data_IF_602558530355
#
_entry.id   IF_602558530355
#
_cell.length_a   1.000
_cell.length_b   1.000
_cell.length_c   1.000
_cell.angle_alpha   90.00
_cell.angle_beta   90.00
_cell.angle_gamma   90.00
#
_symmetry.space_group_name_H-M   'P 1'
#
loop_
_entity.id
_entity.type
_entity.pdbx_description
1 polymer ?
#
# COMPACT_ATOMS: atom_id res chain seq x y z
N UNK A 1 14.79 47.95 8.52
CA UNK A 1 14.19 47.71 9.33
C UNK A 1 13.93 46.41 8.79
N UNK A 2 14.92 46.17 8.04
CA UNK A 2 14.46 44.27 7.08
C UNK A 2 15.07 42.95 7.21
N UNK A 3 16.16 43.49 8.28
CA UNK A 3 16.81 42.24 8.63
C UNK A 3 15.93 40.99 9.39
N UNK A 4 15.02 41.43 10.24
CA UNK A 4 14.02 40.52 11.01
C UNK A 4 13.12 40.22 9.63
N UNK A 5 12.66 40.38 8.84
CA UNK A 5 12.03 40.02 7.36
C UNK A 5 12.90 39.00 6.49
N UNK A 6 13.90 39.52 6.30
CA UNK A 6 14.72 37.81 6.17
C UNK A 6 15.10 36.93 6.71
N UNK A 7 15.42 36.77 8.10
CA UNK A 7 15.63 35.83 8.51
C UNK A 7 13.74 34.66 8.81
N UNK A 8 12.75 35.40 9.36
CA UNK A 8 11.63 35.21 9.11
C UNK A 8 11.46 34.47 7.87
N UNK A 9 11.58 34.94 6.50
CA UNK A 9 11.33 34.49 5.11
C UNK A 9 12.06 33.17 5.04
N UNK A 10 13.84 33.16 5.73
CA UNK A 10 14.72 32.00 5.63
C UNK A 10 14.09 30.67 6.51
N UNK A 11 13.60 30.87 7.40
CA UNK A 11 12.96 29.87 8.83
C UNK A 11 11.71 29.41 8.17
N UNK A 12 10.76 30.18 7.15
CA UNK A 12 9.83 29.77 6.50
C UNK A 12 9.91 28.58 5.66
N UNK A 13 11.43 29.15 5.19
CA UNK A 13 11.73 27.83 3.48
C UNK A 13 12.54 26.85 4.39
N UNK A 14 13.15 26.61 5.72
CA UNK A 14 13.42 25.37 6.23
C UNK A 14 12.17 25.01 6.78
N UNK A 15 11.08 25.13 7.14
CA UNK A 15 10.42 24.21 7.68
C UNK A 15 9.64 23.93 6.46
N UNK A 16 9.49 24.34 5.03
CA UNK A 16 8.64 23.99 4.00
C UNK A 16 9.65 22.34 3.52
N UNK A 17 10.71 22.32 3.91
CA UNK A 17 11.26 21.17 2.77
C UNK A 17 11.52 19.95 3.96
N UNK A 18 10.94 19.85 5.18
CA UNK A 18 11.03 18.84 5.79
C UNK A 18 9.63 17.79 6.47
N UNK A 19 8.99 17.05 4.95
CA UNK A 19 8.06 16.46 5.49
C UNK A 19 8.51 15.86 4.53
N UNK A 20 9.31 14.10 5.32
CA UNK A 20 9.24 13.17 4.48
C UNK A 20 8.08 12.51 4.55
N UNK A 21 6.98 12.01 3.81
CA UNK A 21 6.19 11.09 3.84
C UNK A 21 6.87 9.63 3.95
N UNK A 22 6.39 9.11 5.27
CA UNK A 22 6.90 7.90 5.55
C UNK A 22 5.64 6.95 4.49
N UNK A 23 5.85 6.90 3.72
CA UNK A 23 5.17 5.72 3.34
C UNK A 23 4.98 4.61 3.90
N UNK A 24 4.21 4.42 4.84
CA UNK A 24 3.82 3.49 5.68
C UNK A 24 2.96 2.35 4.66
N UNK A 25 3.58 1.42 4.16
CA UNK A 25 3.32 0.37 3.01
C UNK A 25 1.64 -0.37 4.18
N UNK A 26 1.00 0.08 5.20
CA UNK A 26 -0.20 -0.22 5.50
C UNK A 26 -1.64 0.50 4.81
N UNK A 27 -2.32 -0.59 4.33
CA UNK A 27 -3.57 -0.35 3.55
C UNK A 27 -5.00 -0.85 4.73
N UNK A 28 -5.65 -0.48 4.16
CA UNK A 28 -7.18 -1.04 4.64
C UNK A 28 -7.54 -1.89 3.27
N UNK A 29 -8.03 -3.34 3.20
CA UNK A 29 -8.49 -3.94 2.44
C UNK A 29 -9.81 -3.81 2.18
N UNK A 30 -10.68 -3.72 0.54
CA UNK A 30 -12.08 -3.70 0.35
C UNK A 30 -12.96 -4.42 1.35
N UNK A 31 -12.72 -4.94 2.16
CA UNK A 31 -13.03 -5.94 2.82
C UNK A 31 -12.99 -5.16 4.41
N UNK A 32 -12.25 -3.86 4.53
CA UNK A 32 -12.27 -3.53 5.98
C UNK A 32 -11.19 -4.25 6.46
N UNK A 33 -10.25 -5.54 6.11
CA UNK A 33 -9.12 -5.66 7.30
C UNK A 33 -8.08 -4.77 6.83
N UNK A 34 -7.10 -5.11 7.78
CA UNK A 34 -5.59 -4.63 8.36
C UNK A 34 -4.81 -5.22 6.62
N UNK A 35 -4.25 -4.27 5.96
CA UNK A 35 -3.42 -4.93 5.10
C UNK A 35 -1.94 -4.29 4.30
N UNK A 36 -0.92 -5.03 4.13
CA UNK A 36 0.01 -4.46 3.11
C UNK A 36 0.60 -4.04 1.60
N UNK A 37 0.38 -3.11 1.25
CA UNK A 37 0.84 -2.27 0.08
C UNK A 37 1.82 -3.04 -0.48
N UNK A 38 1.88 -4.23 -1.63
CA UNK A 38 2.28 -4.88 -2.13
C UNK A 38 2.42 -5.10 -3.47
N UNK A 39 3.71 -5.53 -4.50
CA UNK A 39 3.10 -5.61 -5.73
C UNK A 39 2.17 -6.61 -6.03
N UNK A 40 1.69 -6.48 -7.20
CA UNK A 40 0.57 -7.78 -7.04
C UNK A 40 0.69 -8.87 -7.46
N UNK A 41 2.06 -9.29 -7.74
CA UNK A 41 2.42 -10.73 -7.86
C UNK A 41 2.81 -11.37 -6.82
N UNK A 42 3.04 -10.38 -5.12
CA UNK A 42 3.24 -10.94 -4.17
C UNK A 42 2.27 -11.11 -3.57
N UNK A 43 0.87 -10.78 -3.86
CA UNK A 43 -0.39 -11.27 -3.11
C UNK A 43 -1.21 -12.03 -3.94
N UNK A 44 -1.19 -13.26 -3.32
CA UNK A 44 -1.48 -14.84 -4.26
C UNK A 44 -3.16 -14.26 -4.40
N UNK A 45 -3.72 -14.04 -3.39
CA UNK A 45 -5.24 -14.10 -3.60
C UNK A 45 -5.93 -12.79 -4.40
N UNK A 46 -5.40 -11.85 -4.78
CA UNK A 46 -5.23 -10.80 -5.67
C UNK A 46 -5.37 -11.14 -7.12
N UNK A 47 -3.60 -11.48 -6.73
CA UNK A 47 -3.17 -12.42 -8.43
C UNK A 47 -3.65 -13.57 -9.27
N UNK A 48 -4.63 -14.25 -8.07
CA UNK A 48 -4.86 -15.33 -9.14
C UNK A 48 -6.57 -15.15 -9.42
N UNK A 49 -7.11 -13.76 -8.70
CA UNK A 49 -8.07 -13.42 -9.12
C UNK A 49 -8.31 -12.54 -9.72
N UNK A 50 -6.89 -11.94 -10.22
CA UNK A 50 -6.65 -10.86 -11.58
C UNK A 50 -6.34 -11.80 -13.13
N UNK A 51 -5.87 -13.05 -12.83
CA UNK A 51 -4.95 -14.29 -14.09
C UNK A 51 -6.22 -15.39 -13.75
N UNK A 52 -7.71 -14.98 -13.21
CA UNK A 52 -8.62 -16.56 -13.69
C UNK A 52 -8.74 -16.03 -14.88
N UNK A 53 -8.49 -16.53 -15.85
CA UNK A 53 -9.22 -16.87 -17.15
C UNK A 53 -10.13 -17.78 -17.75
N UNK A 54 -10.34 -18.53 -16.82
CA UNK A 54 -11.49 -19.50 -17.06
C UNK A 54 -12.84 -18.73 -16.63
N UNK A 55 -13.39 -18.05 -15.29
CA UNK A 55 -14.06 -17.48 -14.83
C UNK A 55 -14.34 -16.00 -15.80
N UNK A 56 -15.61 -16.17 -16.31
CA UNK A 56 -15.75 -14.24 -16.75
C UNK A 56 -15.52 -13.24 -15.74
N UNK A 57 -14.79 -12.13 -16.31
CA UNK A 57 -14.61 -10.90 -15.51
C UNK A 57 -16.05 -10.36 -15.45
N UNK A 58 -17.08 -10.44 -14.16
CA UNK A 58 -17.67 -9.70 -14.30
C UNK A 58 -17.44 -8.45 -13.29
N UNK A 59 -18.83 -7.34 -13.04
CA UNK A 59 -18.03 -5.94 -12.57
C UNK A 59 -17.98 -5.88 -11.49
N UNK A 60 -18.63 -6.45 -10.62
CA UNK A 60 -17.85 -6.74 -9.16
C UNK A 60 -16.39 -7.34 -8.79
N UNK A 61 -16.13 -8.50 -9.93
CA UNK A 61 -14.63 -8.94 -9.56
C UNK A 61 -13.82 -8.06 -9.77
N UNK A 62 -14.00 -7.04 -11.45
CA UNK A 62 -13.66 -5.39 -11.67
C UNK A 62 -13.47 -4.38 -10.50
N UNK A 63 -14.64 -4.33 -9.80
CA UNK A 63 -14.32 -3.29 -8.98
C UNK A 63 -13.41 -3.58 -7.55
N UNK A 64 -13.62 -5.12 -7.44
CA UNK A 64 -12.85 -5.35 -6.05
C UNK A 64 -11.49 -5.03 -6.51
N UNK A 65 -11.16 -5.73 -7.96
CA UNK A 65 -9.38 -5.57 -7.61
C UNK A 65 -9.07 -3.69 -8.27
N UNK A 66 -9.51 -3.60 -8.62
CA UNK A 66 -9.63 -1.65 -8.55
C UNK A 66 -9.53 -1.23 -7.05
N UNK A 67 -10.74 -1.44 -6.51
CA UNK A 67 -10.66 -0.89 -5.45
C UNK A 67 -9.68 -1.68 -4.20
N UNK A 68 -8.70 -2.66 -4.46
CA UNK A 68 -7.75 -3.47 -3.92
C UNK A 68 -6.17 -2.34 -4.50
N UNK A 69 -6.32 -2.08 -5.14
CA UNK A 69 -5.06 -0.89 -5.99
C UNK A 69 -4.84 0.28 -4.67
N UNK A 70 -3.52 -0.19 -4.23
CA UNK A 70 -2.69 0.97 -3.40
C UNK A 70 -1.84 1.98 -3.51
N UNK A 71 -1.34 1.64 -5.05
CA UNK A 71 0.10 2.35 -5.76
C UNK A 71 0.31 1.65 -6.50
N UNK A 72 1.52 1.99 -7.16
CA UNK A 72 2.30 1.51 -8.27
C UNK A 72 3.62 1.76 -7.87
N UNK A 73 4.68 0.77 -8.58
CA UNK A 73 6.10 0.32 -8.28
C UNK A 73 6.96 0.64 -9.53
N UNK A 74 6.68 1.59 -9.97
CA UNK A 74 6.93 1.76 -11.57
C UNK A 74 5.80 1.77 -12.55
N UNK A 75 5.89 0.77 -13.49
CA UNK A 75 4.55 0.51 -14.21
C UNK A 75 3.92 -0.95 -13.32
N UNK A 76 4.09 -1.64 -12.05
CA UNK A 76 3.99 -3.01 -11.77
C UNK A 76 2.74 -2.09 -10.37
N UNK A 77 1.75 -2.51 -10.73
CA UNK A 77 0.55 -2.33 -9.62
C UNK A 77 0.93 -2.48 -8.54
N UNK A 78 0.42 -2.07 -7.45
CA UNK A 78 0.42 -2.46 -6.28
C UNK A 78 -0.73 -2.40 -5.70
N UNK A 79 -0.70 -3.53 -4.79
CA UNK A 79 -2.69 -3.95 -4.46
C UNK A 79 -1.98 -4.10 -2.69
N UNK A 80 -3.41 -3.91 -1.86
CA UNK A 80 -3.49 -3.78 -0.81
C UNK A 80 -3.67 -5.78 -0.04
N UNK A 81 -2.59 -6.38 0.05
CA UNK A 81 -2.87 -7.44 0.26
C UNK A 81 -2.94 -8.01 1.90
N UNK A 82 -4.17 -8.71 2.43
CA UNK A 82 -4.84 -8.74 3.80
C UNK A 82 -3.00 -9.25 4.77
N UNK A 83 -3.41 -8.75 5.66
CA UNK A 83 -2.54 -9.05 6.77
C UNK A 83 -2.85 -10.46 7.05
N UNK A 84 -2.76 -11.73 6.86
CA UNK A 84 -3.24 -12.86 8.11
C UNK A 84 -2.75 -12.47 9.14
N UNK A 85 -3.20 -12.22 10.42
CA UNK A 85 -2.76 -12.14 11.40
C UNK A 85 -1.67 -13.68 11.84
N UNK A 86 -0.68 -13.41 11.79
CA UNK A 86 0.28 -14.42 11.82
C UNK A 86 0.48 -14.35 14.09
N UNK A 87 -0.71 -14.75 14.42
CA UNK A 87 -0.89 -14.89 15.87
C UNK A 87 -0.39 -16.76 15.73
N UNK A 88 -0.29 -17.61 14.55
CA UNK A 88 0.30 -18.85 14.21
C UNK A 88 1.04 -19.28 12.86
N UNK A 89 1.79 -17.97 12.18
CA UNK A 89 2.86 -18.72 11.27
C UNK A 89 4.37 -18.26 11.17
N UNK A 90 4.99 -18.11 13.05
CA UNK A 90 6.14 -18.10 13.13
C UNK A 90 5.96 -19.69 13.72
N UNK A 91 4.91 -20.77 13.77
CA UNK A 91 5.27 -21.59 14.66
C UNK A 91 5.24 -22.90 13.72
N UNK A 92 5.28 -23.01 12.67
CA UNK A 92 5.62 -23.76 11.46
C UNK A 92 6.92 -24.67 10.80
N UNK A 93 7.83 -23.32 11.29
CA UNK A 93 9.49 -23.96 11.07
C UNK A 93 10.18 -24.47 12.16
N UNK A 94 9.24 -24.88 12.94
CA UNK A 94 10.03 -26.27 14.15
C UNK A 94 9.40 -27.19 14.66
N UNK A 95 8.90 -28.17 13.43
CA UNK A 95 8.62 -29.15 13.94
C UNK A 95 9.01 -30.58 12.82
N UNK A 96 10.19 -30.54 13.00
CA UNK A 96 11.08 -31.79 12.32
C UNK A 96 12.37 -31.70 12.98
#
# INVERSE_FOLDING_TARGET
MDAFKFTVLFLIFVVSTGFARIETDHCITPELKPGRCVVLQDCQQIFDMANDLLTPMTIERLNFLIKSQCGFLGNNPKVCCPIVDEDNADTAENRF
#
